data_IF_968807153853
#
_entry.id   IF_968807153853
#
_cell.length_a   1.000
_cell.length_b   1.000
_cell.length_c   1.000
_cell.angle_alpha   90.00
_cell.angle_beta   90.00
_cell.angle_gamma   90.00
#
_symmetry.space_group_name_H-M   'P 1'
#
loop_
_entity.id
_entity.type
_entity.pdbx_description
1 polymer ?
#
# COMPACT_ATOMS: atom_id res chain seq x y z
N UNK A 1 -5.69 3.47 -8.06
CA UNK A 1 -5.04 2.24 -8.13
C UNK A 1 -5.23 2.01 -6.15
N UNK A 2 -5.15 0.74 -5.98
CA UNK A 2 -4.78 0.52 -4.24
C UNK A 2 -3.75 -0.08 -4.33
N UNK A 3 -3.16 0.35 -2.71
CA UNK A 3 -1.67 0.49 -2.59
C UNK A 3 -1.47 -1.17 -2.24
N UNK A 4 -2.20 -2.11 -1.90
CA UNK A 4 -1.87 -2.87 -1.74
C UNK A 4 -1.43 -3.89 -2.98
N UNK A 5 -1.90 -3.68 -4.08
CA UNK A 5 -1.83 -4.32 -5.41
C UNK A 5 -0.06 -3.57 -5.90
N UNK A 6 -0.07 -2.00 -5.75
CA UNK A 6 1.41 -1.63 -6.33
C UNK A 6 2.30 -2.62 -4.67
N UNK A 7 2.05 -2.64 -3.72
CA UNK A 7 3.12 -3.73 -3.02
C UNK A 7 3.45 -5.07 -3.34
N UNK A 8 3.08 -5.49 -4.30
CA UNK A 8 2.82 -6.76 -4.92
C UNK A 8 3.23 -6.97 -6.56
N UNK A 9 2.86 -5.35 -6.79
CA UNK A 9 3.36 -5.37 -8.34
C UNK A 9 4.99 -5.31 -8.35
N UNK A 10 5.49 -4.58 -6.88
CA UNK A 10 6.85 -4.05 -6.85
C UNK A 10 7.55 -5.28 -5.95
N UNK A 11 6.90 -6.39 -6.29
CA UNK A 11 7.45 -7.25 -5.18
C UNK A 11 8.06 -7.36 -4.12
N UNK A 12 7.38 -6.19 -3.15
CA UNK A 12 8.01 -5.95 -1.86
C UNK A 12 6.74 -6.83 -0.86
N UNK A 13 5.85 -7.10 -1.26
CA UNK A 13 5.20 -7.79 -0.58
C UNK A 13 4.56 -9.31 -1.48
N UNK A 14 4.18 -10.43 -0.71
CA UNK A 14 3.38 -11.50 -1.47
C UNK A 14 1.77 -11.16 -1.38
N UNK A 15 0.96 -11.68 -1.83
CA UNK A 15 -0.53 -11.97 -1.99
C UNK A 15 -0.57 -12.55 -0.49
N UNK A 16 -0.27 -13.48 0.11
CA UNK A 16 -0.35 -14.31 1.46
C UNK A 16 -0.04 -13.13 2.65
N UNK A 17 1.11 -12.42 2.70
CA UNK A 17 1.12 -11.17 3.42
C UNK A 17 0.55 -10.02 3.60
N UNK A 18 -0.43 -9.74 2.42
CA UNK A 18 -1.07 -8.88 1.62
C UNK A 18 -2.57 -9.16 3.18
N UNK A 19 -3.01 -10.19 2.21
CA UNK A 19 -4.10 -10.93 2.96
C UNK A 19 -4.01 -11.21 4.70
N UNK A 20 -2.52 -11.48 5.10
CA UNK A 20 -2.89 -11.46 6.55
C UNK A 20 -2.73 -10.19 7.92
N UNK A 21 -2.00 -8.56 6.50
CA UNK A 21 -2.49 -7.29 6.80
C UNK A 21 -3.93 -6.77 6.56
N UNK A 22 -4.69 -7.82 5.80
CA UNK A 22 -5.96 -7.55 5.45
C UNK A 22 -6.64 -7.78 6.88
N UNK A 23 -6.37 -9.06 7.20
CA UNK A 23 -6.99 -9.78 7.90
C UNK A 23 -7.04 -9.21 9.61
N UNK A 24 -6.07 -8.48 9.83
CA UNK A 24 -4.95 -7.79 10.89
C UNK A 24 -6.39 -6.52 10.87
N UNK A 25 -5.98 -6.07 9.58
CA UNK A 25 -6.91 -4.47 9.30
C UNK A 25 -8.28 -4.62 9.95
N UNK A 26 -9.22 -5.70 9.48
CA UNK A 26 -10.23 -6.22 9.68
C UNK A 26 -10.57 -6.57 11.47
N UNK A 27 -9.94 -7.04 11.87
CA UNK A 27 -9.67 -7.73 13.15
C UNK A 27 -9.62 -6.26 14.54
N UNK A 28 -8.36 -5.38 14.13
CA UNK A 28 -8.57 -4.10 14.93
C UNK A 28 -9.72 -3.36 15.23
N UNK A 29 -9.62 -2.89 15.76
CA UNK A 29 -10.97 -2.19 16.00
C UNK A 29 -10.65 -0.71 16.10
N UNK A 30 -9.20 -0.01 15.78
CA UNK A 30 -8.62 0.75 15.21
C UNK A 30 -8.78 1.10 13.49
N UNK A 31 -9.13 2.53 13.07
CA UNK A 31 -8.52 2.87 11.39
C UNK A 31 -7.32 2.85 11.10
N UNK A 32 -6.75 1.93 11.41
CA UNK A 32 -5.10 1.70 11.12
C UNK A 32 -4.83 1.31 9.74
N UNK A 33 -4.22 2.07 9.48
CA UNK A 33 -3.98 2.20 8.25
C UNK A 33 -3.24 0.69 7.75
N UNK A 34 -3.43 0.17 6.46
CA UNK A 34 -3.05 -1.73 5.79
C UNK A 34 -1.70 -1.09 5.85
N UNK A 35 -1.17 -0.35 5.45
CA UNK A 35 0.80 0.14 5.51
C UNK A 35 1.11 0.02 7.13
N UNK A 36 0.76 0.47 7.32
CA UNK A 36 1.07 0.79 9.10
C UNK A 36 0.77 -0.61 10.20
N UNK A 37 0.16 -1.51 9.34
CA UNK A 37 -0.01 -3.04 9.88
C UNK A 37 1.07 -3.80 9.63
N UNK A 38 1.33 -3.75 8.29
CA UNK A 38 2.41 -4.42 6.92
C UNK A 38 3.96 -4.10 7.68
N UNK A 39 4.15 -2.78 7.95
CA UNK A 39 5.21 -2.63 9.07
C UNK A 39 5.36 -3.10 10.28
N UNK A 40 4.10 -2.95 11.34
CA UNK A 40 4.15 -3.64 12.56
C UNK A 40 4.41 -4.97 12.45
N UNK A 41 3.95 -5.19 11.54
CA UNK A 41 4.22 -7.07 11.37
C UNK A 41 5.60 -7.26 10.76
N UNK A 42 6.83 -6.17 10.28
CA UNK A 42 7.61 -6.95 9.46
C UNK A 42 7.58 -6.94 8.20
N UNK A 43 6.73 -7.36 7.73
CA UNK A 43 6.21 -7.50 6.07
C UNK A 43 6.25 -6.84 4.96
N UNK A 44 6.72 -4.87 5.61
CA UNK A 44 7.31 -4.17 4.82
C UNK A 44 8.28 -3.06 5.31
N UNK A 45 9.48 -2.19 5.46
CA UNK A 45 9.97 -1.36 5.71
C UNK A 45 8.95 -0.07 5.83
N UNK A 46 9.47 0.98 6.73
CA UNK A 46 8.68 2.12 6.30
C UNK A 46 9.57 3.28 5.19
N UNK A 47 10.94 2.49 4.35
CA UNK A 47 11.56 2.80 3.49
C UNK A 47 10.51 2.63 2.01
N UNK A 48 10.62 1.63 2.28
CA UNK A 48 9.54 0.75 0.96
C UNK A 48 8.16 1.21 1.00
N UNK A 49 7.60 1.26 2.14
CA UNK A 49 6.46 2.19 2.14
C UNK A 49 6.57 3.77 1.94
N UNK A 50 7.14 4.10 2.10
CA UNK A 50 7.41 5.80 1.33
C UNK A 50 7.67 6.01 0.00
N UNK A 51 8.48 5.12 -0.27
CA UNK A 51 8.95 5.18 -1.52
C UNK A 51 6.97 4.17 -2.52
N UNK A 52 6.78 4.02 -2.53
CA UNK A 52 4.99 3.26 -2.74
C UNK A 52 4.34 4.79 -2.80
N UNK A 53 4.06 5.28 -1.78
CA UNK A 53 3.44 6.33 -1.91
C UNK A 53 3.73 7.29 -2.64
N UNK A 54 4.99 7.93 -2.46
CA UNK A 54 5.49 8.91 -3.41
C UNK A 54 5.59 8.11 -5.16
N UNK A 55 5.59 6.80 -5.34
CA UNK A 55 5.05 6.21 -6.85
C UNK A 55 3.72 6.59 -7.00
N UNK A 56 2.82 6.82 -5.93
CA UNK A 56 1.25 6.97 -5.37
C UNK A 56 0.76 7.98 -6.06
N UNK A 57 1.31 9.01 -5.53
CA UNK A 57 1.07 10.17 -6.02
C UNK A 57 1.54 10.52 -6.88
N UNK A 58 2.56 9.91 -7.58
CA UNK A 58 3.27 10.82 -9.19
C UNK A 58 2.09 10.65 -9.87
N UNK A 59 1.52 8.99 -9.98
CA UNK A 59 0.22 8.32 -10.90
C UNK A 59 -0.78 9.51 -10.64
N UNK A 60 -0.93 9.91 -9.43
CA UNK A 60 -2.25 10.32 -9.38
C UNK A 60 -2.23 11.35 -10.29
N UNK A 61 -1.09 12.71 -10.47
CA UNK A 61 -0.83 13.79 -11.33
C UNK A 61 -1.41 13.28 -12.55
N UNK A 62 -0.43 12.48 -13.59
CA UNK A 62 -0.42 11.52 -14.50
C UNK A 62 -1.84 11.76 -14.80
N UNK A 63 -2.59 10.82 -13.98
CA UNK A 63 -4.46 10.65 -14.37
C UNK A 63 -5.08 11.73 -14.59
N UNK A 64 -4.92 12.66 -13.64
CA UNK A 64 -5.52 13.89 -14.29
C UNK A 64 -5.05 15.15 -15.16
N UNK A 65 -4.08 14.90 -15.71
CA UNK A 65 -3.57 15.22 -17.17
C UNK A 65 -4.62 14.55 -18.37
N UNK A 66 -4.53 13.05 -17.91
CA UNK A 66 -5.32 12.56 -18.86
C UNK A 66 -6.78 12.66 -19.32
N UNK A 67 -7.51 13.41 -18.19
CA UNK A 67 -8.46 13.36 -18.10
C UNK A 67 -9.46 14.95 -18.53
N UNK A 68 -8.18 15.74 -19.01
CA UNK A 68 -8.69 16.64 -19.40
C UNK A 68 -8.67 17.10 -20.87
N UNK A 69 -8.56 16.10 -21.45
CA UNK A 69 -8.75 15.79 -23.24
C UNK A 69 -10.10 15.54 -23.75
#
# INVERSE_FOLDING_TARGET
MQIGQMLIQEGLITKEELNVGLALQRYKRKNQKLGEILIDIGYLTIKDFEQILFMQLQDIDLEKELEQV
#
